data_IF_607916446294
#
_entry.id   IF_607916446294
#
_cell.length_a   1.000
_cell.length_b   1.000
_cell.length_c   1.000
_cell.angle_alpha   90.00
_cell.angle_beta   90.00
_cell.angle_gamma   90.00
#
_symmetry.space_group_name_H-M   'P 1'
#
loop_
_entity.id
_entity.type
_entity.pdbx_description
1 polymer ?
#
# COMPACT_ATOMS: atom_id res chain seq x y z
N UNK A 1 -15.52 22.83 77.13
CA UNK A 1 -13.92 23.22 75.81
C UNK A 1 -14.64 24.20 75.08
N UNK A 2 -14.63 25.53 74.40
CA UNK A 2 -15.09 25.97 73.59
C UNK A 2 -14.27 25.55 72.30
N UNK A 3 -15.25 25.19 71.26
CA UNK A 3 -14.71 25.02 70.17
C UNK A 3 -14.99 26.60 69.40
N UNK A 4 -14.14 27.15 69.11
CA UNK A 4 -14.22 28.26 68.29
C UNK A 4 -14.55 28.27 66.94
N UNK A 5 -15.24 28.87 66.55
CA UNK A 5 -16.13 28.36 64.75
C UNK A 5 -14.91 29.30 64.14
N UNK A 6 -14.05 28.02 62.93
CA UNK A 6 -13.14 28.72 62.13
C UNK A 6 -14.24 28.99 61.40
N UNK A 7 -14.32 30.77 60.73
CA UNK A 7 -14.66 31.03 59.97
C UNK A 7 -14.70 30.77 58.69
N UNK A 8 -14.98 29.82 58.03
CA UNK A 8 -15.03 29.68 56.17
C UNK A 8 -14.89 31.17 55.45
N UNK A 9 -14.17 31.40 54.74
CA UNK A 9 -14.10 32.42 53.99
C UNK A 9 -14.61 31.77 52.79
N UNK A 10 -15.82 32.71 52.57
CA UNK A 10 -17.04 32.53 51.14
C UNK A 10 -16.17 33.31 50.44
N UNK A 11 -15.94 32.40 49.39
CA UNK A 11 -15.48 32.54 47.80
C UNK A 11 -16.69 33.96 47.08
N UNK A 12 -15.86 34.87 46.90
CA UNK A 12 -16.78 36.04 45.98
C UNK A 12 -17.23 35.25 44.34
N UNK A 13 -18.00 35.94 43.82
CA UNK A 13 -18.44 35.61 42.53
C UNK A 13 -17.44 36.11 41.53
N UNK A 14 -16.47 37.37 41.80
CA UNK A 14 -15.42 37.67 40.94
C UNK A 14 -14.25 36.52 41.08
N UNK A 15 -13.95 36.32 42.29
CA UNK A 15 -12.77 35.37 42.25
C UNK A 15 -13.11 34.44 41.56
N UNK A 16 -14.10 33.57 41.53
CA UNK A 16 -14.22 32.67 40.74
C UNK A 16 -14.31 32.73 39.56
N UNK A 17 -14.71 34.03 38.51
CA UNK A 17 -14.83 33.98 37.39
C UNK A 17 -13.72 34.78 37.06
N UNK A 18 -12.83 35.17 37.74
CA UNK A 18 -11.09 35.23 37.37
C UNK A 18 -10.61 34.19 36.75
N UNK A 19 -11.02 33.07 38.19
CA UNK A 19 -10.06 32.27 38.51
C UNK A 19 -10.77 30.86 37.04
N UNK A 20 -11.65 30.96 36.26
CA UNK A 20 -12.46 30.49 35.48
C UNK A 20 -11.95 31.06 33.98
N UNK A 21 -11.69 32.34 33.81
CA UNK A 21 -10.80 33.08 33.04
C UNK A 21 -9.80 32.92 32.73
N UNK A 22 -9.01 32.91 33.79
CA UNK A 22 -7.39 32.11 33.92
C UNK A 22 -7.13 30.55 33.26
N UNK A 23 -8.29 30.05 33.66
CA UNK A 23 -7.81 28.70 33.02
C UNK A 23 -8.46 28.33 31.51
N UNK A 24 -9.65 29.02 31.16
CA UNK A 24 -9.73 29.42 29.87
C UNK A 24 -9.02 29.79 29.04
N UNK A 25 -8.15 30.68 29.01
CA UNK A 25 -7.01 31.18 28.62
C UNK A 25 -5.93 30.17 28.24
N UNK A 26 -5.48 29.36 29.64
CA UNK A 26 -4.40 28.46 29.80
C UNK A 26 -4.85 27.33 28.59
N UNK A 27 -5.77 26.74 29.21
CA UNK A 27 -6.69 25.91 27.76
C UNK A 27 -6.69 26.31 26.39
N UNK A 28 -7.18 27.53 26.43
CA UNK A 28 -7.34 28.02 25.15
C UNK A 28 -6.17 27.95 24.37
N UNK A 29 -4.49 28.14 24.88
CA UNK A 29 -3.15 28.86 24.21
C UNK A 29 -2.64 27.02 24.29
N UNK A 30 -2.94 26.18 25.11
CA UNK A 30 -2.40 24.83 25.13
C UNK A 30 -3.08 23.74 24.44
N UNK A 31 -4.43 23.86 24.30
CA UNK A 31 -4.92 22.69 22.90
C UNK A 31 -4.49 22.74 21.83
N UNK A 32 -3.64 23.88 20.66
CA UNK A 32 -3.65 23.86 19.36
C UNK A 32 -1.98 23.32 19.89
N UNK A 33 -1.28 23.94 21.08
CA UNK A 33 -0.03 23.06 21.28
C UNK A 33 0.51 21.61 20.94
N UNK A 34 -0.84 21.75 21.76
CA UNK A 34 -0.60 19.56 22.41
C UNK A 34 -0.94 18.94 21.22
N UNK A 35 -2.05 19.36 20.28
CA UNK A 35 -2.25 19.03 19.16
C UNK A 35 -0.92 18.49 18.29
N UNK A 36 -0.19 20.01 18.48
CA UNK A 36 0.53 20.15 17.30
C UNK A 36 1.64 18.83 17.44
N UNK A 37 2.06 18.99 18.70
CA UNK A 37 3.50 18.34 19.49
C UNK A 37 2.52 16.66 19.20
N UNK A 38 1.53 16.29 19.13
CA UNK A 38 1.33 14.98 18.90
C UNK A 38 0.78 15.16 17.61
N UNK A 39 0.71 15.47 16.64
CA UNK A 39 0.74 14.92 15.38
C UNK A 39 2.42 14.77 14.74
N UNK A 40 3.34 15.77 14.98
CA UNK A 40 4.84 15.91 15.61
C UNK A 40 5.33 14.46 16.21
N UNK A 41 4.70 13.93 16.99
CA UNK A 41 5.15 12.77 17.79
C UNK A 41 4.71 11.21 16.63
N UNK A 42 3.37 11.66 16.40
CA UNK A 42 2.87 10.07 15.13
C UNK A 42 3.42 10.73 14.16
N UNK A 43 3.87 11.81 13.40
CA UNK A 43 5.10 11.75 12.10
C UNK A 43 6.32 10.82 12.73
N UNK A 44 6.64 10.81 13.84
CA UNK A 44 8.13 10.79 13.76
C UNK A 44 8.11 9.03 14.02
N UNK A 45 6.78 8.77 14.56
CA UNK A 45 6.44 7.01 14.83
C UNK A 45 6.47 6.49 13.49
N UNK A 46 5.80 7.10 12.62
CA UNK A 46 5.63 6.67 11.40
C UNK A 46 7.05 6.41 10.60
N UNK A 47 7.45 7.60 10.67
CA UNK A 47 9.08 7.48 9.97
C UNK A 47 9.93 6.50 10.46
N UNK A 48 9.86 6.34 11.74
CA UNK A 48 10.77 5.01 12.75
C UNK A 48 10.59 3.89 12.45
N UNK A 49 8.82 3.41 12.46
CA UNK A 49 8.52 2.43 11.62
C UNK A 49 8.96 2.16 9.88
N UNK A 50 8.16 2.62 9.56
CA UNK A 50 9.45 2.71 8.03
C UNK A 50 10.61 2.49 8.03
N UNK A 51 11.77 3.25 9.12
CA UNK A 51 12.95 2.73 9.12
C UNK A 51 13.42 1.64 9.53
N UNK A 52 12.76 1.08 10.36
CA UNK A 52 12.42 -0.45 10.42
C UNK A 52 11.94 -1.38 9.47
N UNK A 53 11.27 -1.21 9.18
CA UNK A 53 10.71 -2.03 7.61
C UNK A 53 12.38 -1.53 6.18
N UNK A 54 12.36 -0.59 6.46
CA UNK A 54 13.84 -0.61 5.37
C UNK A 54 15.42 -0.95 6.19
N UNK A 55 15.41 -1.24 6.99
CA UNK A 55 16.30 -2.27 8.01
C UNK A 55 15.86 -3.58 8.00
N UNK A 56 14.71 -4.15 7.81
CA UNK A 56 14.17 -5.33 7.63
C UNK A 56 14.51 -5.67 6.16
N UNK A 57 14.52 -4.79 5.34
CA UNK A 57 15.01 -5.30 3.96
C UNK A 57 16.55 -5.31 3.64
N UNK A 58 17.09 -4.15 3.96
CA UNK A 58 18.17 -4.68 3.94
C UNK A 58 18.99 -6.00 4.88
N UNK A 59 18.53 -6.56 6.13
CA UNK A 59 18.79 -7.71 6.52
C UNK A 59 18.69 -8.65 5.52
N UNK A 60 17.33 -9.24 5.36
CA UNK A 60 16.76 -9.97 4.29
C UNK A 60 18.17 -9.71 3.07
N UNK A 61 18.14 -8.62 2.57
CA UNK A 61 19.17 -8.56 1.24
C UNK A 61 20.83 -8.92 1.55
N UNK A 62 21.20 -9.05 3.19
CA UNK A 62 22.37 -9.67 3.64
C UNK A 62 22.06 -11.00 3.81
N UNK A 63 20.71 -11.42 4.25
CA UNK A 63 21.09 -13.05 4.40
C UNK A 63 20.43 -13.52 3.06
N UNK A 64 20.05 -13.18 2.09
CA UNK A 64 19.25 -14.12 0.87
C UNK A 64 19.80 -13.47 -0.01
N UNK A 65 20.78 -12.52 -0.54
CA UNK A 65 21.28 -11.65 -1.86
C UNK A 65 20.23 -11.53 -2.42
N UNK A 66 19.38 -10.54 -2.19
CA UNK A 66 18.06 -10.05 -2.96
C UNK A 66 16.97 -9.56 -1.91
N UNK A 67 16.33 -8.57 -2.85
CA UNK A 67 15.23 -7.86 -2.69
C UNK A 67 14.27 -8.94 -1.86
N UNK A 68 13.40 -9.09 -0.77
CA UNK A 68 11.94 -9.75 -0.74
C UNK A 68 11.50 -9.81 -1.50
N UNK A 69 10.42 -10.75 -2.46
CA UNK A 69 10.03 -11.03 -3.14
C UNK A 69 8.36 -10.73 -3.03
N UNK A 70 7.78 -9.77 -3.49
CA UNK A 70 6.28 -8.57 -4.18
C UNK A 70 5.70 -9.80 -4.98
N UNK A 71 4.61 -10.64 -4.63
CA UNK A 71 4.28 -11.86 -4.89
C UNK A 71 5.31 -13.20 -4.80
N UNK A 72 4.70 -13.57 -3.64
CA UNK A 72 5.50 -15.17 -3.63
C UNK A 72 4.19 -15.92 -2.88
N UNK A 73 4.61 -17.20 -2.21
CA UNK A 73 3.54 -18.31 -1.44
C UNK A 73 3.44 -19.12 -2.32
N UNK A 74 2.64 -20.09 -2.08
CA UNK A 74 2.17 -21.54 -2.29
C UNK A 74 1.31 -21.22 -3.97
N UNK A 75 1.45 -22.12 -4.21
CA UNK A 75 0.34 -22.26 -6.03
C UNK A 75 0.13 -23.29 -5.60
N UNK A 76 -1.32 -24.19 -6.54
CA UNK A 76 -1.49 -25.66 -6.38
C UNK A 76 -1.11 -26.17 -7.66
N UNK A 77 -0.25 -27.10 -7.88
CA UNK A 77 -0.13 -27.92 -9.09
C UNK A 77 -1.27 -28.65 -9.28
N UNK A 78 -1.31 -28.26 -10.54
CA UNK A 78 -2.85 -28.89 -11.53
C UNK A 78 -3.50 -27.62 -12.08
N UNK A 79 -2.91 -26.42 -12.30
CA UNK A 79 -3.21 -25.43 -13.47
C UNK A 79 -4.45 -24.90 -13.44
N UNK A 80 -4.39 -23.51 -12.89
CA UNK A 80 -5.57 -22.42 -12.95
C UNK A 80 -4.62 -21.07 -12.87
N UNK A 81 -4.79 -20.04 -13.72
CA UNK A 81 -3.93 -19.14 -13.52
C UNK A 81 -4.08 -18.71 -12.14
N UNK A 82 -2.53 -17.61 -11.81
CA UNK A 82 -2.38 -17.05 -10.76
C UNK A 82 -4.01 -16.10 -10.31
N UNK A 83 -4.44 -15.78 -11.60
CA UNK A 83 -5.34 -14.96 -11.62
C UNK A 83 -6.70 -15.44 -11.12
N UNK A 84 -6.55 -16.60 -11.41
CA UNK A 84 -7.88 -17.82 -10.78
C UNK A 84 -8.42 -17.50 -9.61
N UNK A 85 -9.90 -17.03 -9.24
CA UNK A 85 -10.40 -17.04 -7.65
C UNK A 85 -10.48 -18.49 -7.40
N UNK A 86 -10.96 -19.82 -8.23
CA UNK A 86 -11.55 -21.15 -7.64
C UNK A 86 -11.47 -22.12 -9.14
N UNK A 87 -10.94 -22.92 -8.57
CA UNK A 87 -11.03 -23.88 -7.12
C UNK A 87 -9.70 -23.56 -6.37
N UNK A 88 -9.74 -23.84 -5.25
CA UNK A 88 -8.15 -23.83 -4.40
C UNK A 88 -7.97 -22.68 -3.34
N UNK A 89 -8.96 -22.01 -2.96
CA UNK A 89 -8.65 -20.64 -2.17
C UNK A 89 -8.61 -20.93 -0.71
N UNK A 90 -8.74 -22.83 -0.43
CA UNK A 90 -8.48 -22.64 1.12
C UNK A 90 -7.21 -23.22 1.39
N UNK A 91 -6.46 -23.54 0.09
CA UNK A 91 -5.13 -24.32 -0.04
C UNK A 91 -4.28 -23.83 -0.58
N UNK A 92 -4.03 -22.64 -1.22
CA UNK A 92 -2.64 -21.82 -1.96
C UNK A 92 -3.08 -20.37 -1.41
N UNK A 93 -2.13 -19.41 -1.74
CA UNK A 93 -1.90 -17.98 -1.32
C UNK A 93 -1.50 -17.55 -3.06
N UNK A 94 -1.65 -18.53 -3.53
CA UNK A 94 -1.93 -18.27 -5.31
C UNK A 94 -0.31 -17.07 -5.59
N UNK A 95 0.66 -17.36 -5.25
CA UNK A 95 1.62 -16.23 -5.48
C UNK A 95 1.39 -14.68 -4.96
N UNK A 96 0.05 -14.72 -4.32
CA UNK A 96 -0.17 -13.07 -3.77
C UNK A 96 0.34 -12.54 -2.55
N UNK A 97 1.95 -13.40 -2.37
CA UNK A 97 2.10 -13.11 -0.48
C UNK A 97 3.06 -11.42 -1.05
N UNK A 98 2.44 -10.52 -0.38
CA UNK A 98 3.50 -9.21 -0.53
C UNK A 98 5.07 -9.39 0.19
N UNK A 99 5.87 -8.37 -0.08
CA UNK A 99 7.13 -8.46 0.24
C UNK A 99 7.25 -8.10 2.01
N UNK A 100 6.12 -8.08 2.37
CA UNK A 100 6.39 -8.10 3.93
C UNK A 100 6.15 -8.99 4.47
N UNK A 101 5.47 -10.12 3.84
CA UNK A 101 5.50 -11.57 4.74
C UNK A 101 6.99 -12.04 4.55
N UNK A 102 8.15 -11.58 3.55
CA UNK A 102 9.29 -12.37 3.83
C UNK A 102 10.18 -11.66 4.75
N UNK A 103 9.63 -10.35 5.53
CA UNK A 103 10.60 -9.26 6.35
C UNK A 103 9.69 -9.42 7.74
N UNK A 104 8.73 -9.89 7.90
CA UNK A 104 8.13 -10.42 9.57
C UNK A 104 9.65 -11.11 10.29
N UNK A 105 10.09 -12.08 10.32
CA UNK A 105 11.41 -12.02 10.91
C UNK A 105 12.24 -11.38 11.09
N UNK A 106 12.61 -10.40 10.41
CA UNK A 106 13.37 -8.93 10.51
C UNK A 106 13.06 -7.86 11.10
N UNK A 107 11.21 -8.27 11.79
CA UNK A 107 10.79 -6.64 12.17
C UNK A 107 10.57 -7.55 13.81
N UNK A 108 11.39 -8.42 13.91
CA UNK A 108 10.64 -8.73 15.29
C UNK A 108 9.25 -9.73 15.83
N UNK A 109 8.95 -10.07 14.98
CA UNK A 109 7.66 -10.89 14.49
C UNK A 109 7.97 -12.41 14.55
N UNK A 110 9.02 -13.35 15.23
CA UNK A 110 9.35 -14.32 15.08
C UNK A 110 7.70 -15.23 15.48
N UNK A 111 7.06 -14.75 16.37
CA UNK A 111 5.43 -15.88 16.26
C UNK A 111 4.81 -16.03 15.11
N UNK A 112 4.81 -14.78 14.44
CA UNK A 112 3.81 -14.71 13.79
C UNK A 112 4.22 -15.46 12.46
N UNK A 113 5.78 -15.00 12.18
CA UNK A 113 6.64 -16.23 11.26
C UNK A 113 6.38 -17.72 11.69
N UNK A 114 6.66 -18.23 12.95
CA UNK A 114 6.19 -19.38 13.02
C UNK A 114 5.39 -20.02 12.83
N UNK A 115 4.51 -19.32 12.52
CA UNK A 115 2.96 -19.65 12.21
C UNK A 115 2.46 -19.61 10.63
N UNK A 116 2.96 -18.77 9.91
CA UNK A 116 3.25 -18.55 8.38
C UNK A 116 4.08 -19.71 8.15
N UNK A 117 5.28 -20.00 8.53
CA UNK A 117 6.26 -21.30 7.71
C UNK A 117 5.54 -22.50 8.07
N UNK A 118 4.38 -22.68 9.10
CA UNK A 118 4.18 -24.26 9.51
C UNK A 118 2.52 -24.39 9.22
N UNK A 119 2.42 -25.36 8.69
CA UNK A 119 0.75 -25.76 8.96
C UNK A 119 0.07 -25.65 10.72
N UNK A 120 -1.39 -24.80 10.43
CA UNK A 120 -2.03 -24.09 11.24
C UNK A 120 -3.28 -24.69 11.50
N UNK A 121 -3.69 -25.54 12.46
CA UNK A 121 -4.27 -26.27 12.29
C UNK A 121 -5.73 -25.93 13.48
N UNK A 122 -5.73 -24.21 13.19
CA UNK A 122 -6.99 -23.46 14.09
C UNK A 122 -7.36 -22.45 12.91
N UNK A 123 -8.86 -22.46 13.27
CA UNK A 123 -9.54 -20.79 12.67
C UNK A 123 -9.37 -19.76 13.45
N UNK A 124 -9.51 -18.78 13.03
CA UNK A 124 -9.45 -17.25 13.79
C UNK A 124 -10.93 -17.85 14.96
N UNK A 125 -11.86 -18.15 14.65
CA UNK A 125 -12.75 -18.52 15.99
C UNK A 125 -12.47 -19.32 16.67
N UNK A 126 -11.20 -20.21 16.65
CA UNK A 126 -10.70 -20.96 17.76
C UNK A 126 -11.44 -22.73 17.44
N UNK A 127 -12.23 -22.89 16.42
CA UNK A 127 -12.64 -24.06 16.15
C UNK A 127 -11.31 -24.67 15.76
N UNK A 128 -11.35 -26.36 15.21
CA UNK A 128 -10.16 -27.21 14.73
C UNK A 128 -10.48 -27.08 12.97
N UNK A 129 -9.42 -26.80 12.36
CA UNK A 129 -9.59 -27.18 10.85
C UNK A 129 -8.56 -28.42 10.53
N UNK A 130 -9.84 -28.58 9.66
CA UNK A 130 -9.21 -30.26 9.03
C UNK A 130 -9.48 -30.52 7.56
N UNK A 131 -8.34 -30.71 6.78
CA UNK A 131 -6.62 -30.65 7.18
C UNK A 131 -5.98 -29.65 7.48
N UNK A 132 -5.46 -29.08 8.47
CA UNK A 132 -4.64 -27.79 8.52
C UNK A 132 -4.66 -27.02 7.77
N UNK A 133 -4.68 -25.71 8.02
CA UNK A 133 -4.10 -24.83 7.01
C UNK A 133 -2.82 -25.39 6.19
N UNK A 134 -1.97 -25.28 5.61
CA UNK A 134 -0.69 -25.48 4.93
C UNK A 134 0.25 -24.54 5.33
N UNK A 135 1.39 -24.51 5.61
CA UNK A 135 2.33 -23.78 5.85
C UNK A 135 2.40 -22.06 4.45
N UNK A 136 3.27 -21.28 4.75
CA UNK A 136 2.13 -20.08 3.40
C UNK A 136 0.78 -20.03 3.57
N UNK A 137 -0.19 -20.66 4.08
CA UNK A 137 -1.83 -20.27 4.23
C UNK A 137 -2.12 -20.31 2.75
N UNK A 138 -3.64 -20.31 3.25
CA UNK A 138 -4.60 -20.49 1.97
C UNK A 138 -4.80 -19.07 0.81
N UNK A 139 -5.74 -18.52 0.42
CA UNK A 139 -6.02 -17.31 -0.56
C UNK A 139 -6.06 -16.08 0.61
N UNK A 140 -5.47 -15.16 0.11
CA UNK A 140 -5.29 -13.96 0.83
C UNK A 140 -6.61 -13.26 1.25
N UNK A 141 -7.67 -13.41 1.17
CA UNK A 141 -8.88 -13.07 1.34
C UNK A 141 -9.70 -13.87 2.45
N UNK A 142 -9.01 -15.12 2.96
CA UNK A 142 -9.77 -15.76 3.97
C UNK A 142 -9.74 -15.54 5.32
N UNK A 143 -10.73 -14.68 5.72
CA UNK A 143 -10.89 -14.25 7.18
C UNK A 143 -10.51 -15.75 8.32
N UNK A 144 -10.17 -16.37 8.32
CA UNK A 144 -10.32 -17.50 8.96
C UNK A 144 -9.34 -18.25 9.24
N UNK A 145 -8.11 -17.79 8.84
CA UNK A 145 -6.69 -18.00 8.59
C UNK A 145 -5.84 -16.59 9.73
N UNK A 146 -5.64 -16.87 11.09
CA UNK A 146 -5.35 -15.75 11.82
C UNK A 146 -4.14 -14.98 11.49
N UNK A 147 -3.61 -15.77 10.70
CA UNK A 147 -1.95 -15.29 10.84
C UNK A 147 -2.41 -13.94 9.73
N UNK A 148 -3.48 -13.95 8.81
CA UNK A 148 -3.83 -12.60 7.83
C UNK A 148 -4.14 -11.64 8.64
N UNK A 149 -4.96 -11.71 9.88
CA UNK A 149 -5.21 -10.77 10.77
C UNK A 149 -5.05 -10.09 11.82
N UNK A 150 -3.60 -10.89 11.72
CA UNK A 150 -2.69 -10.16 12.46
C UNK A 150 -2.34 -8.96 12.13
N UNK A 151 -2.38 -7.49 12.82
CA UNK A 151 -1.85 -6.44 12.72
C UNK A 151 -0.41 -6.71 13.80
N UNK A 152 0.54 -6.27 12.72
CA UNK A 152 1.98 -5.61 12.96
C UNK A 152 2.23 -4.28 13.18
N UNK A 153 2.64 -4.46 14.91
CA UNK A 153 2.56 -2.81 15.05
C UNK A 153 3.65 -1.89 13.82
N UNK A 154 4.70 -2.60 13.62
CA UNK A 154 5.83 -1.96 12.80
C UNK A 154 4.85 -1.55 11.57
N UNK A 155 4.20 -2.34 10.89
CA UNK A 155 3.02 -2.27 9.73
C UNK A 155 1.98 -1.28 9.95
N UNK A 156 1.96 -0.49 10.83
CA UNK A 156 0.62 0.66 11.17
C UNK A 156 1.38 1.94 11.31
N UNK A 157 1.19 2.99 10.55
CA UNK A 157 1.45 4.29 10.88
C UNK A 157 0.72 5.16 12.14
N UNK A 158 0.91 5.28 13.46
CA UNK A 158 0.08 5.67 14.22
C UNK A 158 -1.17 7.02 14.18
N UNK A 159 -0.58 7.56 12.64
CA UNK A 159 -1.28 8.88 12.63
C UNK A 159 -2.57 8.47 11.35
N UNK A 160 -2.61 6.82 11.06
CA UNK A 160 -3.69 6.46 10.65
C UNK A 160 -4.80 5.41 11.66
N UNK A 161 -6.15 6.04 11.48
CA UNK A 161 -7.18 5.57 12.74
C UNK A 161 -7.73 4.35 12.38
N UNK A 162 -7.29 3.70 10.67
CA UNK A 162 -8.02 2.27 10.62
C UNK A 162 -7.65 1.06 11.66
N UNK A 163 -8.45 0.82 11.77
CA UNK A 163 -8.82 -0.87 12.63
C UNK A 163 -9.72 -2.02 12.37
N UNK A 164 -9.69 -2.97 12.19
CA UNK A 164 -10.79 -4.33 12.29
C UNK A 164 -11.38 -4.16 10.74
N UNK A 165 -12.38 -4.78 10.71
CA UNK A 165 -13.10 -5.21 9.89
C UNK A 165 -13.66 -3.74 9.13
N UNK A 166 -13.50 -3.84 7.74
CA UNK A 166 -13.60 -4.74 6.98
C UNK A 166 -12.02 -5.53 6.63
N UNK A 167 -11.24 -5.02 7.11
CA UNK A 167 -9.93 -5.09 6.76
C UNK A 167 -9.96 -6.44 7.49
N UNK A 168 -8.52 -7.37 7.26
CA UNK A 168 -7.77 -8.00 8.13
C UNK A 168 -6.79 -7.30 8.53
N UNK A 169 -5.50 -7.93 8.67
CA UNK A 169 -4.63 -7.18 9.45
C UNK A 169 -3.82 -6.13 8.45
N UNK A 170 -4.25 -4.92 8.71
CA UNK A 170 -3.67 -3.65 7.89
C UNK A 170 -2.31 -3.26 7.87
N UNK A 171 -1.90 -2.37 6.88
CA UNK A 171 -0.40 -2.17 6.38
C UNK A 171 -0.70 -0.19 5.85
N UNK A 172 0.35 0.20 5.86
CA UNK A 172 0.52 2.04 5.97
C UNK A 172 2.01 1.88 5.25
N UNK A 173 2.25 0.71 4.49
CA UNK A 173 3.80 0.90 4.02
C UNK A 173 3.28 -0.13 2.30
N UNK A 174 3.85 0.32 1.49
CA UNK A 174 3.46 0.35 0.17
C UNK A 174 5.07 -0.22 -0.88
N UNK A 175 5.01 -1.22 -1.29
CA UNK A 175 6.04 -1.69 -2.56
C UNK A 175 5.87 -0.67 -4.01
N UNK A 176 7.10 -0.27 -3.96
CA UNK A 176 7.04 0.79 -5.10
C UNK A 176 7.47 0.14 -6.46
N UNK A 177 6.11 -0.06 -7.07
CA UNK A 177 6.29 -0.75 -8.76
C UNK A 177 6.51 0.28 -9.90
N UNK A 178 6.97 1.12 -9.37
CA UNK A 178 7.34 2.21 -10.18
C UNK A 178 6.28 3.55 -11.07
N UNK A 179 6.64 3.87 -11.93
CA UNK A 179 5.85 4.52 -12.82
C UNK A 179 4.46 4.53 -13.98
N UNK A 180 4.27 2.75 -13.36
CA UNK A 180 3.53 2.68 -14.53
C UNK A 180 2.57 1.76 -13.87
N UNK A 181 1.78 1.29 -13.76
CA UNK A 181 0.64 0.97 -13.23
C UNK A 181 -0.01 -0.80 -14.01
N UNK A 182 0.38 -0.25 -15.38
CA UNK A 182 0.21 -1.30 -16.53
C UNK A 182 0.81 -2.57 -15.98
N UNK A 183 0.51 -3.67 -15.76
CA UNK A 183 0.61 -4.86 -15.28
C UNK A 183 1.00 -5.17 -13.81
N UNK A 184 0.34 -3.90 -12.82
CA UNK A 184 0.66 -3.83 -11.59
C UNK A 184 0.09 -5.17 -10.81
N UNK A 185 -0.62 -5.84 -11.48
CA UNK A 185 -0.93 -7.43 -10.85
C UNK A 185 -0.10 -8.40 -11.74
N UNK A 186 0.05 -8.26 -12.56
CA UNK A 186 0.78 -9.49 -13.43
C UNK A 186 2.47 -9.79 -12.69
N UNK A 187 3.10 -11.00 -13.27
CA UNK A 187 3.93 -11.46 -12.42
C UNK A 187 5.18 -11.43 -13.58
N UNK A 188 6.13 -11.19 -12.92
CA UNK A 188 7.32 -11.70 -14.23
C UNK A 188 7.57 -13.30 -14.10
N UNK A 189 6.49 -14.29 -14.68
CA UNK A 189 6.64 -15.32 -14.71
C UNK A 189 6.79 -15.42 -16.47
N UNK A 190 7.29 -16.96 -16.64
CA UNK A 190 7.47 -17.21 -18.18
C UNK A 190 5.95 -18.07 -18.43
N UNK A 191 4.84 -17.90 -17.97
CA UNK A 191 4.04 -18.48 -17.96
C UNK A 191 2.71 -18.00 -18.42
N UNK A 192 1.70 -18.46 -19.48
CA UNK A 192 0.32 -18.07 -19.72
C UNK A 192 -0.69 -19.56 -19.93
N UNK A 193 -1.76 -19.07 -19.68
CA UNK A 193 -3.18 -20.24 -19.29
C UNK A 193 -3.52 -20.21 -20.64
N UNK A 194 -3.54 -21.55 -20.97
CA UNK A 194 -3.95 -22.70 -22.54
C UNK A 194 -5.09 -22.61 -22.41
N UNK A 195 -5.93 -23.23 -21.21
CA UNK A 195 -7.41 -23.05 -21.04
C UNK A 195 -7.90 -23.19 -19.65
N UNK A 196 -9.07 -22.70 -19.79
CA UNK A 196 -9.81 -22.76 -18.26
C UNK A 196 -10.47 -24.09 -18.01
N UNK A 197 -10.07 -24.86 -18.68
CA UNK A 197 -10.75 -26.32 -18.52
C UNK A 197 -10.04 -27.00 -17.44
N UNK A 198 -10.78 -27.48 -16.47
CA UNK A 198 -10.58 -27.73 -15.42
C UNK A 198 -9.84 -29.61 -15.26
N UNK A 199 -10.03 -30.17 -16.53
CA UNK A 199 -9.11 -31.37 -16.77
C UNK A 199 -7.85 -31.41 -17.54
N UNK A 200 -7.46 -30.70 -17.88
CA UNK A 200 -6.10 -29.96 -18.36
C UNK A 200 -4.93 -29.63 -17.24
N UNK A 201 -4.32 -30.90 -17.46
CA UNK A 201 -3.01 -31.26 -16.52
C UNK A 201 -2.14 -30.21 -16.29
N UNK A 202 -1.59 -29.04 -16.50
CA UNK A 202 -0.99 -27.79 -16.65
C UNK A 202 -1.35 -27.39 -17.80
N UNK A 203 -2.00 -26.45 -17.56
CA UNK A 203 -3.27 -25.47 -18.77
C UNK A 203 -1.90 -24.52 -19.31
N UNK A 204 -0.56 -24.49 -18.73
CA UNK A 204 0.48 -23.55 -18.98
C UNK A 204 1.32 -23.77 -20.30
N UNK A 205 1.64 -22.69 -21.16
CA UNK A 205 2.59 -22.59 -21.66
C UNK A 205 4.28 -21.76 -21.29
N UNK A 206 4.83 -22.07 -21.45
CA UNK A 206 6.40 -21.16 -21.61
C UNK A 206 5.83 -20.09 -22.08
N UNK A 207 5.01 -18.74 -22.09
CA UNK A 207 5.03 -17.57 -22.77
C UNK A 207 6.14 -16.75 -22.02
N UNK A 208 7.03 -15.85 -22.85
CA UNK A 208 8.11 -15.14 -22.93
C UNK A 208 7.46 -13.68 -22.75
N UNK A 209 6.16 -13.62 -23.33
CA UNK A 209 5.27 -12.65 -23.60
C UNK A 209 4.96 -11.58 -22.47
N UNK A 210 3.73 -12.39 -21.46
CA UNK A 210 3.80 -11.98 -20.19
C UNK A 210 5.31 -11.15 -18.90
N UNK A 211 6.18 -11.96 -19.21
CA UNK A 211 7.08 -11.34 -18.31
C UNK A 211 7.52 -10.53 -19.39
N UNK A 212 7.74 -10.37 -20.55
CA UNK A 212 8.37 -9.39 -21.03
C UNK A 212 7.69 -7.98 -20.95
N UNK A 213 6.44 -8.33 -20.85
CA UNK A 213 5.10 -6.78 -20.52
C UNK A 213 5.41 -6.41 -19.14
N UNK A 214 5.43 -7.48 -18.22
CA UNK A 214 5.43 -7.00 -16.63
C UNK A 214 7.06 -5.89 -16.46
N UNK A 215 8.13 -7.21 -16.75
CA UNK A 215 8.87 -6.37 -16.20
C UNK A 215 9.50 -4.80 -17.76
N UNK A 216 8.81 -4.83 -18.78
CA UNK A 216 8.87 -3.54 -19.16
C UNK A 216 8.00 -2.27 -18.70
N UNK A 217 7.11 -2.80 -17.75
CA UNK A 217 5.82 -1.84 -17.45
C UNK A 217 6.35 -1.43 -15.87
N UNK A 218 6.68 -2.85 -14.86
CA UNK A 218 6.87 -2.47 -13.58
C UNK A 218 8.48 -2.35 -13.57
N UNK A 219 8.96 -0.60 -13.56
CA UNK A 219 9.66 -0.32 -13.67
C UNK A 219 10.16 0.08 -12.16
N UNK A 220 10.11 0.08 -10.77
CA UNK A 220 10.10 0.27 -9.95
C UNK A 220 11.59 -0.15 -9.16
N UNK A 221 11.06 -0.51 -8.04
CA UNK A 221 12.24 -1.36 -7.09
C UNK A 221 12.15 -2.59 -6.97
N UNK A 222 10.43 -2.68 -7.14
CA UNK A 222 9.90 -4.28 -6.98
C UNK A 222 9.05 -4.50 -8.35
N UNK A 223 9.67 -5.70 -8.77
CA UNK A 223 8.60 -6.27 -9.78
C UNK A 223 8.12 -7.16 -9.58
N UNK A 224 6.94 -7.87 -9.57
CA UNK A 224 5.68 -8.62 -9.07
C UNK A 224 6.91 -10.23 -9.52
N UNK A 225 6.88 -10.84 -8.23
CA UNK A 225 7.34 -12.22 -8.37
C UNK A 225 8.43 -12.65 -8.97
N UNK A 226 9.12 -11.54 -8.94
CA UNK A 226 10.61 -11.38 -9.09
C UNK A 226 11.40 -11.45 -8.31
N UNK A 227 12.95 -11.82 -8.19
CA UNK A 227 13.97 -11.70 -7.00
C UNK A 227 14.70 -10.54 -7.35
N UNK A 228 14.54 -9.42 -7.15
CA UNK A 228 15.15 -8.71 -7.49
C UNK A 228 16.37 -7.85 -6.51
N UNK A 229 17.53 -7.16 -6.90
CA UNK A 229 18.58 -6.81 -6.56
C UNK A 229 19.08 -5.89 -6.43
N UNK A 230 19.89 -5.07 -5.67
CA UNK A 230 20.25 -3.84 -5.41
C UNK A 230 21.46 -3.39 -6.95
N UNK A 231 21.77 -4.46 -6.92
CA UNK A 231 22.79 -4.26 -8.45
C UNK A 231 21.84 -3.60 -9.52
N UNK A 232 20.58 -4.35 -9.71
CA UNK A 232 19.41 -4.02 -10.99
C UNK A 232 18.67 -2.71 -10.32
N UNK A 233 19.03 -1.69 -9.94
CA UNK A 233 19.01 -0.44 -9.64
C UNK A 233 20.62 0.74 -10.05
N UNK A 234 20.41 0.12 -11.29
CA UNK A 234 21.09 1.35 -12.09
C UNK A 234 21.00 2.98 -11.76
N UNK A 235 19.64 3.48 -11.52
CA UNK A 235 19.48 4.62 -11.09
C UNK A 235 20.64 5.54 -9.93
N UNK A 236 20.50 4.76 -8.74
CA UNK A 236 21.04 4.76 -7.78
C UNK A 236 20.75 4.51 -6.61
N UNK A 237 20.36 3.52 -5.85
CA UNK A 237 19.94 3.31 -4.51
C UNK A 237 19.31 4.65 -3.46
N UNK A 238 19.98 5.88 -3.27
CA UNK A 238 19.43 7.20 -3.19
C UNK A 238 18.87 7.80 -3.65
N UNK A 239 18.45 7.56 -4.95
CA UNK A 239 17.96 7.91 -6.02
C UNK A 239 16.31 7.35 -6.46
N UNK A 240 16.30 5.90 -6.03
CA UNK A 240 15.32 5.11 -6.39
C UNK A 240 14.39 4.78 -5.22
N UNK A 241 13.13 5.19 -4.81
CA UNK A 241 12.12 5.12 -3.94
C UNK A 241 11.76 3.61 -4.02
N UNK A 242 11.92 2.70 -2.79
CA UNK A 242 11.86 1.39 -2.59
C UNK A 242 10.53 1.03 -2.05
N UNK A 243 9.76 1.76 -1.34
CA UNK A 243 8.83 1.54 -0.51
C UNK A 243 8.22 2.88 -0.46
N UNK A 244 6.45 3.36 -0.20
CA UNK A 244 5.83 4.69 0.19
C UNK A 244 4.77 4.10 1.35
N UNK A 245 4.34 5.07 2.00
CA UNK A 245 3.45 5.33 2.87
C UNK A 245 2.27 5.20 2.23
N UNK A 246 1.17 4.33 2.52
CA UNK A 246 -0.01 4.31 2.14
C UNK A 246 -1.16 4.62 3.54
N UNK A 247 -1.97 5.26 3.25
CA UNK A 247 -3.40 5.91 3.98
C UNK A 247 -4.15 4.10 3.53
N UNK A 248 -4.77 3.94 4.66
CA UNK A 248 -5.56 2.83 4.69
C UNK A 248 -7.44 3.57 4.52
N UNK A 249 -7.92 2.72 3.91
CA UNK A 249 -9.30 2.63 3.63
C UNK A 249 -10.53 2.94 5.29
N UNK A 250 -11.52 4.12 5.36
CA UNK A 250 -11.81 3.97 6.35
C UNK A 250 -13.55 3.62 6.23
N UNK A 251 -13.86 3.37 4.76
CA UNK A 251 -15.41 3.21 4.22
C UNK A 251 -15.78 4.47 4.39
N UNK A 252 -15.41 5.58 4.41
CA UNK A 252 -15.29 7.11 4.15
C UNK A 252 -15.49 7.52 2.79
N UNK A 253 -15.30 6.72 1.50
CA UNK A 253 -15.27 7.18 0.40
C UNK A 253 -13.95 8.27 -0.26
N UNK A 254 -12.96 8.28 1.16
CA UNK A 254 -11.63 9.27 0.31
C UNK A 254 -11.22 8.10 -0.81
N UNK A 255 -11.03 9.26 -2.11
CA UNK A 255 -10.32 9.08 -3.09
C UNK A 255 -8.92 8.68 -3.25
N UNK A 256 -8.02 8.68 -2.16
CA UNK A 256 -6.79 7.99 -2.26
C UNK A 256 -6.60 6.32 -1.59
N UNK A 257 -8.23 6.31 -0.97
CA UNK A 257 -8.11 4.97 -0.15
C UNK A 257 -9.37 3.99 -0.87
N UNK A 258 -10.85 4.60 -1.50
CA UNK A 258 -11.15 3.47 -1.52
C UNK A 258 -11.28 3.26 -3.01
N UNK A 259 -11.22 1.91 -3.38
CA UNK A 259 -11.05 1.28 -4.78
C UNK A 259 -12.26 1.98 -6.09
N UNK A 260 -12.42 2.21 -6.97
CA UNK A 260 -13.50 2.95 -7.80
C UNK A 260 -13.76 1.20 -8.52
N UNK A 261 -15.18 0.83 -8.17
CA UNK A 261 -15.60 -0.73 -8.65
C UNK A 261 -16.80 -0.47 -9.97
N UNK A 262 -17.54 0.19 -10.17
CA UNK A 262 -18.32 0.98 -11.36
C UNK A 262 -19.12 2.13 -11.52
N UNK A 263 -18.91 2.73 -12.60
CA UNK A 263 -19.98 3.71 -13.26
C UNK A 263 -19.71 4.16 -14.50
N UNK A 264 -19.68 4.22 -15.76
CA UNK A 264 -19.59 5.21 -16.94
C UNK A 264 -17.87 4.46 -17.03
N UNK A 265 -16.95 4.26 -16.64
CA UNK A 265 -15.92 4.47 -17.00
C UNK A 265 -15.62 2.75 -16.81
N UNK A 266 -15.95 1.78 -16.53
CA UNK A 266 -15.51 0.56 -15.86
C UNK A 266 -16.16 -0.73 -16.06
N UNK A 267 -17.18 -0.74 -17.55
CA UNK A 267 -18.20 -1.86 -18.08
C UNK A 267 -17.53 -2.42 -19.21
N UNK A 268 -17.32 -3.67 -19.45
CA UNK A 268 -17.20 -4.55 -20.55
C UNK A 268 -16.02 -4.44 -21.26
N UNK A 269 -15.33 -5.83 -21.71
CA UNK A 269 -14.89 -6.83 -21.04
C UNK A 269 -13.23 -7.20 -22.19
N UNK A 270 -12.61 -6.27 -22.99
CA UNK A 270 -11.65 -6.04 -23.25
C UNK A 270 -10.80 -5.00 -22.33
N UNK A 271 -10.17 -4.77 -21.81
CA UNK A 271 -8.56 -4.43 -21.34
C UNK A 271 -9.05 -2.95 -20.86
N UNK A 272 -9.42 -2.46 -20.16
CA UNK A 272 -9.67 -1.02 -19.77
C UNK A 272 -8.58 0.47 -19.98
N UNK A 273 -8.71 1.19 -20.91
CA UNK A 273 -7.26 1.79 -21.22
C UNK A 273 -7.73 3.01 -20.68
N UNK A 274 -8.49 3.79 -19.81
CA UNK A 274 -8.51 4.90 -19.39
C UNK A 274 -7.64 5.40 -18.49
N UNK A 275 -7.33 4.68 -17.28
CA UNK A 275 -6.80 5.24 -16.08
C UNK A 275 -5.03 4.82 -16.62
N UNK A 276 -4.81 3.83 -17.87
CA UNK A 276 -3.52 3.44 -18.15
C UNK A 276 -2.83 4.94 -19.43
N UNK A 277 -3.98 5.39 -19.89
CA UNK A 277 -3.83 6.40 -21.26
C UNK A 277 -3.74 7.87 -20.64
N UNK A 278 -4.82 7.46 -19.38
CA UNK A 278 -5.11 8.98 -18.67
C UNK A 278 -4.72 9.07 -17.47
N UNK A 279 -4.39 9.14 -16.42
CA UNK A 279 -4.04 8.40 -14.93
C UNK A 279 -5.14 9.65 -14.03
N UNK A 280 -5.01 10.75 -14.65
CA UNK A 280 -6.26 11.82 -14.07
C UNK A 280 -7.61 11.40 -14.38
N UNK A 281 -8.26 10.13 -15.54
CA UNK A 281 -9.41 9.65 -15.82
C UNK A 281 -10.73 10.28 -14.78
N UNK A 282 -10.41 9.74 -13.31
CA UNK A 282 -11.34 9.65 -12.31
C UNK A 282 -11.53 11.04 -11.46
N UNK A 283 -10.89 12.22 -12.32
CA UNK A 283 -10.60 13.28 -11.65
C UNK A 283 -12.31 13.55 -11.59
N UNK A 284 -13.18 13.60 -12.77
CA UNK A 284 -14.59 14.32 -12.71
C UNK A 284 -15.50 13.84 -11.59
N UNK A 285 -14.79 12.36 -11.01
CA UNK A 285 -16.06 11.97 -10.22
C UNK A 285 -15.30 11.99 -8.73
N UNK A 286 -14.46 13.28 -8.43
CA UNK A 286 -14.81 14.25 -7.31
C UNK A 286 -15.48 15.19 -6.89
N UNK A 287 -15.82 14.97 -5.41
CA UNK A 287 -17.04 15.64 -5.01
C UNK A 287 -16.47 16.94 -4.99
N UNK A 288 -16.78 17.99 -5.76
CA UNK A 288 -16.18 19.87 -6.00
C UNK A 288 -16.66 20.20 -5.00
N UNK A 289 -17.01 19.51 -3.79
CA UNK A 289 -17.70 20.43 -2.17
C UNK A 289 -16.41 20.21 -1.09
N UNK A 290 -16.07 18.16 -1.63
CA UNK A 290 -15.04 17.77 -0.91
C UNK A 290 -14.00 17.19 -1.57
N UNK A 291 -13.26 17.59 -2.16
CA UNK A 291 -12.17 17.50 -2.67
C UNK A 291 -11.20 16.34 -2.97
N UNK A 292 -11.25 15.23 -1.37
CA UNK A 292 -10.59 14.26 -0.79
C UNK A 292 -11.52 13.39 -0.88
N UNK A 293 -12.90 13.35 -1.23
CA UNK A 293 -13.56 12.27 -1.23
C UNK A 293 -14.54 12.03 -2.62
N UNK A 294 -14.88 10.50 -3.81
CA UNK A 294 -15.32 10.41 -4.70
C UNK A 294 -17.04 11.42 -4.37
N UNK A 295 -17.46 11.22 -5.60
CA UNK A 295 -18.92 11.85 -5.58
C UNK A 295 -19.83 10.76 -4.64
N UNK A 296 -20.68 10.60 -4.09
CA UNK A 296 -21.58 9.58 -3.62
C UNK A 296 -22.57 8.65 -4.38
N UNK A 297 -22.98 9.39 -5.49
CA UNK A 297 -23.19 8.68 -6.41
C UNK A 297 -22.54 8.18 -7.63
N UNK A 298 -21.58 8.96 -7.80
CA UNK A 298 -20.41 8.85 -9.38
C UNK A 298 -19.89 7.46 -9.12
N UNK A 299 -19.62 6.95 -8.39
CA UNK A 299 -18.62 5.71 -8.62
C UNK A 299 -19.34 4.63 -7.50
N UNK A 300 -19.50 3.09 -7.14
CA UNK A 300 -18.97 2.26 -6.64
C UNK A 300 -18.26 1.64 -6.10
N UNK A 301 -18.46 0.98 -4.95
CA UNK A 301 -17.10 0.50 -4.12
C UNK A 301 -17.51 -0.51 -3.94
N UNK A 302 -15.95 -1.83 -3.71
CA UNK A 302 -16.20 -2.68 -2.79
C UNK A 302 -15.74 -2.44 -1.66
N UNK A 303 -16.46 -2.97 -0.54
CA UNK A 303 -15.94 -3.08 1.30
C UNK A 303 -14.72 -3.27 1.52
N UNK A 304 -14.31 -4.50 0.85
CA UNK A 304 -13.30 -5.76 0.94
C UNK A 304 -11.98 -5.13 0.44
N UNK A 305 -12.25 -4.46 -0.59
CA UNK A 305 -10.98 -3.91 -1.44
C UNK A 305 -10.40 -2.45 -1.31
N UNK A 306 -10.87 -1.96 0.65
CA UNK A 306 -9.94 -0.92 0.53
C UNK A 306 -8.55 -0.76 0.34
N UNK A 307 -7.67 0.19 0.03
CA UNK A 307 -6.45 0.14 0.33
C UNK A 307 -5.73 -0.01 1.52
N UNK A 308 -4.85 -1.02 1.89
CA UNK A 308 -4.23 -0.76 2.85
C UNK A 308 -4.81 -2.38 4.17
N UNK A 309 -5.48 -3.04 3.48
CA UNK A 309 -6.37 -3.83 4.00
C UNK A 309 -5.84 -5.33 4.61
N UNK A 310 -4.96 -5.55 3.42
CA UNK A 310 -4.38 -6.96 3.64
C UNK A 310 -2.66 -6.17 3.63
N UNK A 311 -2.11 -6.53 4.52
CA UNK A 311 -0.65 -6.60 4.48
C UNK A 311 0.36 -7.57 3.96
N UNK A 312 -0.14 -8.54 4.03
CA UNK A 312 -0.24 -9.86 3.28
C UNK A 312 -0.24 -9.88 1.85
N UNK A 313 -0.91 -9.29 1.20
CA UNK A 313 -1.53 -9.58 0.09
C UNK A 313 -0.70 -8.43 -0.72
N UNK A 314 -0.15 -8.99 -2.30
CA UNK A 314 0.83 -8.37 -3.05
C UNK A 314 -0.27 -7.14 -4.02
N UNK A 315 -1.47 -8.04 -3.92
CA UNK A 315 -2.48 -7.10 -4.74
C UNK A 315 -2.39 -5.12 -5.11
N UNK A 316 -2.45 -4.33 -6.20
CA UNK A 316 -2.19 -3.22 -6.03
C UNK A 316 -2.69 -1.95 -5.57
N UNK A 317 -3.93 -2.65 -4.39
CA UNK A 317 -4.71 -1.45 -3.28
C UNK A 317 -4.06 -1.72 -2.22
N UNK A 318 -3.47 -2.75 -2.19
CA UNK A 318 -3.04 -3.56 -0.73
C UNK A 318 -1.64 -3.16 -0.17
N UNK A 319 -0.58 -3.29 -1.07
CA UNK A 319 0.61 -3.13 -0.43
C UNK A 319 1.94 -2.98 -1.37
N UNK A 320 1.08 -2.16 -2.95
CA UNK A 320 1.98 -1.89 -4.09
C UNK A 320 1.24 -0.39 -4.00
N UNK A 321 2.36 0.77 -4.39
CA UNK A 321 2.01 1.56 -4.63
C UNK A 321 3.03 2.29 -6.26
N UNK A 322 2.25 3.20 -7.19
CA UNK A 322 2.84 3.73 -8.25
C UNK A 322 3.57 5.26 -8.06
N UNK A 323 4.19 5.67 -8.97
CA UNK A 323 5.14 7.23 -8.92
C UNK A 323 4.46 7.32 -10.35
N UNK A 324 3.18 7.65 -10.36
CA UNK A 324 2.53 7.93 -11.84
C UNK A 324 2.17 9.25 -11.59
N UNK A 325 0.65 9.49 -10.59
CA UNK A 325 0.76 10.95 -9.70
C UNK A 325 1.12 11.00 -8.58
N UNK A 326 1.41 12.55 -7.96
CA UNK A 326 1.95 12.67 -7.19
C UNK A 326 1.62 12.38 -5.66
N UNK A 327 2.13 12.69 -4.37
CA UNK A 327 1.66 12.08 -3.53
C UNK A 327 0.20 12.67 -3.11
N UNK A 328 -0.70 11.73 -2.36
CA UNK A 328 -1.70 11.74 -1.76
C UNK A 328 -2.64 12.35 -2.84
N UNK A 329 -3.07 12.06 -4.48
CA UNK A 329 -3.51 12.18 -4.92
C UNK A 329 -4.46 10.19 -5.15
N UNK A 330 -5.81 10.89 -6.25
CA UNK A 330 -7.28 9.57 -5.98
C UNK A 330 -6.04 8.11 -6.75
N UNK A 331 -6.86 7.42 -6.65
CA UNK A 331 -6.96 6.22 -6.86
C UNK A 331 -7.17 5.83 -8.30
N UNK A 332 -6.59 5.32 -9.70
CA UNK A 332 -7.46 5.01 -11.11
C UNK A 332 -7.00 3.82 -11.34
N UNK A 333 -8.19 2.70 -11.42
CA UNK A 333 -8.55 1.41 -11.56
C UNK A 333 -9.53 1.52 -12.75
N UNK A 334 -9.03 0.45 -13.48
CA UNK A 334 -9.99 -0.44 -14.45
C UNK A 334 -11.53 -1.56 -13.36
N UNK A 335 -11.06 -0.93 -12.38
CA UNK A 335 -13.25 -1.45 -11.64
C UNK A 335 -13.22 -2.47 -10.80
N UNK A 336 -11.96 -3.22 -10.23
CA UNK A 336 -11.39 -4.22 -9.40
C UNK A 336 -9.80 -4.28 -8.76
N UNK A 337 -10.26 -5.27 -7.67
CA UNK A 337 -8.86 -5.02 -6.99
C UNK A 337 -7.82 -5.73 -7.36
N UNK A 338 -7.72 -6.30 -8.49
CA UNK A 338 -6.91 -7.75 -9.48
C UNK A 338 -6.54 -6.70 -10.76
N UNK A 339 -6.49 -5.15 -11.01
CA UNK A 339 -6.79 -4.72 -12.13
C UNK A 339 -5.82 -3.95 -11.76
N UNK A 340 -5.10 -3.47 -13.31
CA UNK A 340 -4.36 -2.20 -12.83
C UNK A 340 -4.84 -1.14 -12.36
N UNK A 341 -3.80 -0.25 -10.92
CA UNK A 341 -4.37 0.40 -9.77
C UNK A 341 -3.21 1.54 -10.35
N UNK A 342 -3.32 2.60 -10.82
CA UNK A 342 -2.57 3.63 -10.58
C UNK A 342 -2.95 3.98 -8.75
N UNK A 343 -2.11 3.85 -8.11
CA UNK A 343 -2.42 4.01 -6.27
C UNK A 343 -0.97 4.66 -5.88
N UNK A 344 -1.17 6.16 -6.05
CA UNK A 344 0.01 6.98 -5.35
C UNK A 344 -0.03 6.90 -3.95
N UNK A 345 1.53 7.02 -3.48
CA UNK A 345 1.56 6.96 -1.78
C UNK A 345 0.65 8.25 -1.47
N UNK A 346 0.11 7.72 0.01
CA UNK A 346 -0.64 8.51 0.46
C UNK A 346 -0.67 8.61 2.25
N UNK A 347 -1.21 9.84 2.69
CA UNK A 347 -0.83 10.06 4.61
C UNK A 347 -1.84 10.21 5.58
N UNK A 348 -2.11 10.18 6.21
CA UNK A 348 -2.75 11.27 7.30
C UNK A 348 -2.41 12.44 7.43
N UNK A 349 -0.90 12.04 7.60
CA UNK A 349 -0.03 13.79 7.49
C UNK A 349 -0.25 14.28 6.39
N UNK A 350 -0.38 16.37 7.33
CA UNK A 350 -0.32 17.03 6.48
C UNK A 350 0.46 17.46 5.13
N UNK A 351 0.82 17.29 4.22
CA UNK A 351 1.50 18.51 2.88
C UNK A 351 2.40 17.55 2.39
N UNK A 352 2.63 15.46 2.51
CA UNK A 352 3.51 15.12 2.15
C UNK A 352 2.92 13.67 2.42
N UNK A 353 3.45 12.63 2.40
CA UNK A 353 4.08 11.61 2.52
C UNK A 353 5.38 10.60 2.64
N UNK A 354 5.64 10.06 3.86
CA UNK A 354 6.89 9.21 4.09
C UNK A 354 7.37 7.89 3.04
N UNK A 355 8.22 8.40 2.22
CA UNK A 355 8.94 7.19 1.52
C UNK A 355 10.07 6.84 1.71
N UNK A 356 10.48 5.62 1.47
CA UNK A 356 11.72 4.63 1.98
C UNK A 356 12.24 4.53 0.31
N UNK A 357 13.97 5.53 0.18
CA UNK A 357 14.95 5.47 -0.54
C UNK A 357 15.39 3.76 -0.72
N UNK A 358 15.81 3.54 -1.92
CA UNK A 358 16.61 2.43 -2.09
C UNK A 358 17.87 1.99 -0.74
N UNK A 359 18.52 3.21 -0.64
CA UNK A 359 19.59 3.17 0.71
C UNK A 359 19.02 3.10 1.94
N UNK A 360 18.02 3.09 2.17
CA UNK A 360 17.37 2.97 3.43
C UNK A 360 17.03 4.06 4.20
N UNK A 361 17.32 5.15 3.31
CA UNK A 361 16.88 6.85 3.72
C UNK A 361 15.15 6.79 3.93
N UNK A 362 14.50 7.50 4.77
CA UNK A 362 13.28 7.96 5.08
C UNK A 362 13.61 9.13 4.89
N UNK A 363 12.49 9.63 3.90
CA UNK A 363 12.32 10.67 3.37
C UNK A 363 10.79 11.46 3.44
N UNK A 364 10.66 12.58 3.39
CA UNK A 364 8.98 13.09 3.67
C UNK A 364 9.11 13.85 2.42
N UNK A 365 8.05 13.45 1.35
CA UNK A 365 8.03 14.10 0.26
C UNK A 365 6.83 14.74 0.13
N UNK A 366 6.58 16.27 -0.70
CA UNK A 366 5.38 16.33 -0.11
C UNK A 366 4.89 16.29 -1.28
N UNK A 367 3.06 16.92 -1.54
CA UNK A 367 2.46 16.95 -2.40
C UNK A 367 2.25 17.66 -3.57
N UNK A 368 3.37 18.72 -3.79
CA UNK A 368 3.71 19.52 -4.48
C UNK A 368 4.80 19.34 -5.44
N UNK A 369 5.78 17.89 -5.18
CA UNK A 369 6.63 17.73 -5.74
C UNK A 369 6.73 17.44 -7.10
N UNK A 370 7.33 18.31 -8.51
CA UNK A 370 7.48 18.08 -9.45
C UNK A 370 6.75 16.60 -10.12
N UNK A 371 5.87 16.22 -11.01
CA UNK A 371 4.98 15.08 -11.15
C UNK A 371 4.76 14.99 -12.75
N UNK A 372 4.98 15.38 -13.90
CA UNK A 372 4.96 15.68 -15.05
C UNK A 372 3.54 16.10 -15.63
N UNK A 373 3.39 15.32 -16.35
CA UNK A 373 2.01 15.33 -17.27
C UNK A 373 0.86 14.32 -16.54
N UNK A 374 -0.19 14.43 -15.56
CA UNK A 374 -0.82 13.49 -14.45
C UNK A 374 -1.70 13.19 -15.96
N UNK A 375 -1.60 13.24 -17.17
CA UNK A 375 -3.03 12.71 -18.06
C UNK A 375 -1.91 12.53 -19.30
N UNK A 376 -0.85 11.87 -19.24
CA UNK A 376 0.02 11.38 -20.22
C UNK A 376 -0.19 9.42 -20.14
N UNK A 377 0.16 8.69 -21.23
CA UNK A 377 -0.03 7.48 -20.99
C UNK A 377 1.19 6.74 -20.42
N UNK A 378 0.87 5.94 -19.56
CA UNK A 378 1.86 5.78 -18.96
C UNK A 378 2.74 4.58 -19.78
N UNK A 379 4.28 3.93 -19.33
CA UNK A 379 5.63 3.18 -20.21
C UNK A 379 4.66 2.16 -20.01
N UNK A 380 4.55 1.03 -21.10
CA UNK A 380 4.51 -0.26 -21.31
C UNK A 380 4.72 -0.41 -23.12
N UNK A 381 4.51 -2.11 -22.94
CA UNK A 381 4.16 -2.60 -24.00
C UNK A 381 2.62 -2.31 -24.91
N UNK A 382 2.22 -1.80 -24.26
CA UNK A 382 0.55 -1.72 -24.73
C UNK A 382 0.34 -0.14 -25.56
N UNK A 383 -0.21 -0.81 -26.64
CA UNK A 383 -0.79 0.34 -27.90
C UNK A 383 -0.89 1.90 -26.87
N UNK A 384 -0.62 2.78 -27.78
CA UNK A 384 -0.62 4.19 -27.00
C UNK A 384 0.27 4.53 -26.17
N UNK A 385 1.08 3.48 -25.50
CA UNK A 385 1.69 3.97 -24.46
C UNK A 385 3.43 3.95 -24.87
N UNK A 386 4.25 5.13 -24.24
CA UNK A 386 5.51 4.92 -24.68
C UNK A 386 6.37 3.69 -24.32
N UNK A 387 7.05 3.37 -25.61
CA UNK A 387 7.87 1.83 -25.41
C UNK A 387 8.47 2.09 -23.64
N UNK A 388 8.91 0.72 -23.23
CA UNK A 388 10.07 0.63 -22.28
C UNK A 388 11.34 1.19 -22.45
N UNK A 389 12.04 1.99 -21.66
CA UNK A 389 13.11 2.95 -21.56
C UNK A 389 13.08 3.92 -22.22
N UNK A 390 11.50 4.19 -22.54
CA UNK A 390 11.36 5.77 -22.77
C UNK A 390 11.54 6.66 -21.21
N UNK A 391 11.54 7.73 -21.26
CA UNK A 391 11.74 8.93 -20.16
C UNK A 391 10.09 8.55 -18.97
N UNK A 392 10.39 8.76 -17.89
CA UNK A 392 9.16 8.47 -17.27
C UNK A 392 8.09 10.08 -17.61
N UNK A 393 7.08 9.84 -18.41
CA UNK A 393 6.19 11.12 -18.40
C UNK A 393 5.74 12.03 -17.20
N UNK A 394 6.02 11.68 -15.72
CA UNK A 394 5.74 11.65 -14.79
C UNK A 394 7.02 12.91 -14.12
N UNK A 395 7.54 13.53 -14.65
CA UNK A 395 8.85 14.05 -14.27
C UNK A 395 9.84 13.68 -13.13
N UNK A 396 9.83 14.05 -11.91
CA UNK A 396 10.74 13.85 -10.91
C UNK A 396 10.23 12.48 -10.43
N UNK A 397 9.10 13.30 -10.18
CA UNK A 397 8.03 11.71 -9.26
C UNK A 397 8.27 10.65 -9.71
N UNK A 398 8.02 10.42 -11.05
CA UNK A 398 7.99 9.11 -11.77
C UNK A 398 9.33 8.77 -12.14
N UNK A 399 10.59 9.41 -12.17
CA UNK A 399 11.77 9.64 -12.15
C UNK A 399 12.51 8.88 -10.97
N UNK A 400 11.98 9.32 -9.82
CA UNK A 400 12.30 8.48 -8.44
C UNK A 400 11.63 7.02 -7.91
N UNK A 401 10.81 6.98 -9.09
CA UNK A 401 10.32 5.43 -9.13
C UNK A 401 10.67 4.38 -9.68
N UNK A 402 11.52 4.87 -10.58
CA UNK A 402 12.08 4.07 -11.53
C UNK A 402 13.32 3.47 -10.94
N UNK A 403 14.02 2.26 -11.41
CA UNK A 403 15.28 1.57 -10.79
C UNK A 403 16.28 2.03 -11.89
N UNK A 404 16.03 2.25 -13.28
CA UNK A 404 16.57 1.75 -15.00
C UNK A 404 16.50 2.87 -15.07
N UNK A 405 15.12 3.70 -15.23
CA UNK A 405 14.78 4.84 -16.22
C UNK A 405 16.09 5.55 -16.99
N UNK A 406 16.89 5.78 -15.80
CA UNK A 406 18.48 6.61 -16.89
C UNK A 406 17.79 8.14 -16.85
N UNK A 407 17.46 8.30 -15.75
CA UNK A 407 17.00 10.41 -15.93
C UNK A 407 18.45 10.54 -15.12
N UNK A 408 18.44 12.09 -14.96
CA UNK A 408 19.28 12.55 -13.82
C UNK A 408 18.91 13.43 -12.96
N UNK A 409 18.79 13.11 -11.85
CA UNK A 409 18.14 13.85 -10.82
C UNK A 409 19.14 14.65 -10.32
N UNK A 410 18.68 16.36 -10.80
CA UNK A 410 19.71 16.80 -10.23
C UNK A 410 19.43 17.82 -8.87
N UNK A 411 17.70 17.59 -8.57
CA UNK A 411 17.42 18.04 -7.12
C UNK A 411 17.40 17.37 -5.69
N UNK A 412 18.33 17.62 -5.25
CA UNK A 412 18.12 16.77 -3.45
C UNK A 412 17.31 17.09 -3.38
N UNK A 413 16.45 15.85 -2.39
CA UNK A 413 15.23 15.78 -1.44
C UNK A 413 15.42 16.01 -0.23
N UNK A 414 16.63 16.74 0.05
CA UNK A 414 16.82 16.82 1.57
C UNK A 414 16.99 18.45 1.66
N UNK A 415 16.40 19.59 1.13
CA UNK A 415 16.46 21.15 1.76
C UNK A 415 14.81 21.43 2.10
#
# INVERSE_FOLDING_TARGET
>A
MNHMPVRRRAFTLVELLVVIAIIGILVGLLLPAVQAAREAARRMSCSNNFKQIGLAIHNYHSAYKQLPIHGTGTYIPGGRDIWDTNPGREISANHRLSFLVGIVPFVEQQGLWDMLANPHGFNTDGSVHSPPWQAMGPHPDRVLYPPWAFETPTFRCPSDPGVGLPALGRTNYAACAGDSAVHSRDPYLNIDEKSEDATVTFPYSVDTGHANQSNGSQRGMFVNNRGMKFRDVLDGLSNTIMCGEIATDLGDNDNRTTLPTNTGAHAAPQEKNQCRLDPSYAVPYIDPDRPRFWLPTGLTSNVAWGRGFRWHDMMPPYTQMTTVLSPNKLLCSDGRDHRDVVSPPSSRHQGGVHVLMGDGAVVFITDSIEAGNPNAPQVSHRAGSPPPGSPSPFGLWGALGSRAGGEVIQEQLNQ
#
